data_IF_734670874988
#
_entry.id   IF_734670874988
#
_cell.length_a   1.000
_cell.length_b   1.000
_cell.length_c   1.000
_cell.angle_alpha   90.00
_cell.angle_beta   90.00
_cell.angle_gamma   90.00
#
_symmetry.space_group_name_H-M   'P 1'
#
loop_
_entity.id
_entity.type
_entity.pdbx_description
1 polymer ?
#
# COMPACT_ATOMS: atom_id res chain seq x y z
N UNK A 1 13.65 35.80 -14.35
CA UNK A 1 11.73 36.36 -13.85
C UNK A 1 10.86 35.17 -13.52
N UNK A 2 11.40 34.43 -12.54
CA UNK A 2 10.15 33.54 -12.19
C UNK A 2 9.43 33.80 -11.48
N UNK A 3 8.27 33.09 -11.89
CA UNK A 3 6.75 33.05 -11.85
C UNK A 3 6.61 32.13 -10.32
N UNK A 4 6.92 33.21 -9.34
CA UNK A 4 6.49 32.33 -8.43
C UNK A 4 4.83 31.36 -8.25
N UNK A 5 4.42 30.27 -7.93
CA UNK A 5 3.25 30.03 -8.44
C UNK A 5 2.50 29.69 -7.13
N UNK A 6 0.86 30.57 -7.38
CA UNK A 6 0.21 30.59 -5.90
C UNK A 6 0.58 29.42 -5.03
N UNK A 7 0.72 29.04 -4.19
CA UNK A 7 1.29 28.05 -3.65
C UNK A 7 -0.65 27.82 -2.88
N UNK A 8 -1.08 27.24 -3.27
CA UNK A 8 -2.35 26.51 -2.78
C UNK A 8 -2.26 26.08 -1.53
N UNK A 9 -3.22 26.21 0.08
CA UNK A 9 -3.28 26.03 1.10
C UNK A 9 -3.07 24.16 0.84
N UNK A 10 -2.71 23.31 1.16
CA UNK A 10 -3.33 21.63 1.24
C UNK A 10 -4.01 21.49 2.33
N UNK A 11 -5.17 20.85 1.77
CA UNK A 11 -6.06 20.54 3.42
C UNK A 11 -5.21 20.12 4.11
N UNK A 12 -5.84 20.28 5.40
CA UNK A 12 -5.70 19.19 6.95
C UNK A 12 -5.77 17.85 6.52
N UNK A 13 -6.96 17.44 5.44
CA UNK A 13 -7.39 16.01 5.82
C UNK A 13 -8.16 16.02 4.27
N UNK A 14 -7.20 14.60 3.32
CA UNK A 14 -7.53 14.38 2.10
C UNK A 14 -8.26 13.18 2.41
N UNK A 15 -9.61 12.69 1.80
CA UNK A 15 -9.88 10.92 1.61
C UNK A 15 -10.19 11.08 0.57
N UNK A 16 -9.68 9.52 0.30
CA UNK A 16 -9.77 8.57 -0.99
C UNK A 16 -11.20 8.31 -1.40
N UNK A 17 -11.79 8.65 -0.86
CA UNK A 17 -13.44 9.25 -0.94
C UNK A 17 -13.48 10.60 -1.65
N UNK A 18 -12.84 11.56 -1.65
CA UNK A 18 -13.70 12.86 -2.15
C UNK A 18 -13.29 12.89 -3.16
N UNK A 19 -14.62 13.67 -4.24
CA UNK A 19 -14.69 12.99 -5.49
C UNK A 19 -13.26 13.77 -6.67
N UNK A 20 -12.57 14.15 -6.00
CA UNK A 20 -11.44 14.49 -7.31
C UNK A 20 -10.79 13.68 -6.88
N UNK A 21 -10.14 13.43 -5.72
CA UNK A 21 -9.31 12.53 -5.58
C UNK A 21 -9.21 10.87 -5.61
N UNK A 22 -10.88 10.40 -5.68
CA UNK A 22 -11.64 9.50 -6.36
C UNK A 22 -11.21 9.19 -7.73
N UNK A 23 -11.54 10.41 -8.94
CA UNK A 23 -11.16 10.19 -10.21
C UNK A 23 -10.18 10.40 -10.41
N UNK A 24 -9.12 10.67 -9.89
CA UNK A 24 -7.55 10.48 -9.73
C UNK A 24 -7.35 9.04 -9.48
N UNK A 25 -7.91 8.47 -8.51
CA UNK A 25 -7.64 7.52 -7.97
C UNK A 25 -7.90 5.86 -8.81
N UNK A 26 -9.21 6.34 -9.42
CA UNK A 26 -9.70 5.29 -10.60
C UNK A 26 -8.95 5.92 -12.10
N UNK A 27 -8.27 6.64 -12.29
CA UNK A 27 -7.74 6.50 -13.70
C UNK A 27 -5.88 5.88 -13.45
N UNK A 28 -5.91 5.80 -12.21
CA UNK A 28 -4.33 5.04 -12.38
C UNK A 28 -4.49 3.96 -12.22
N UNK A 29 -3.49 3.15 -13.19
CA UNK A 29 -3.00 1.56 -13.02
C UNK A 29 -2.71 0.61 -12.05
N UNK A 30 -3.04 -0.23 -11.48
CA UNK A 30 -3.16 -1.34 -10.44
C UNK A 30 -1.70 -0.85 -9.62
N UNK A 31 -0.59 -0.93 -10.47
CA UNK A 31 0.91 -0.79 -10.33
C UNK A 31 1.12 0.02 -9.58
N UNK A 32 0.53 1.80 -9.84
CA UNK A 32 0.88 3.01 -9.36
C UNK A 32 0.12 3.16 -8.11
N UNK A 33 0.18 3.79 -6.78
CA UNK A 33 -0.48 3.76 -5.23
C UNK A 33 -0.03 5.39 -5.49
N UNK A 34 -1.35 6.05 -4.63
CA UNK A 34 -1.69 6.98 -4.21
C UNK A 34 -0.67 7.56 -2.86
N UNK A 35 0.52 8.19 -3.31
CA UNK A 35 1.16 8.86 -1.93
C UNK A 35 0.41 9.88 -0.88
N UNK A 36 -0.19 10.90 -1.96
CA UNK A 36 -0.90 12.21 -1.61
C UNK A 36 -0.89 13.12 -3.14
N UNK A 37 -1.35 14.45 -2.39
CA UNK A 37 -1.18 15.44 -3.90
C UNK A 37 -0.06 16.44 -3.62
N UNK A 38 0.29 17.01 -4.56
CA UNK A 38 1.27 17.76 -4.65
C UNK A 38 0.93 19.22 -4.46
N UNK A 39 1.35 20.03 -4.13
CA UNK A 39 0.57 21.96 -3.85
C UNK A 39 -0.09 22.06 -4.85
N UNK A 40 0.33 21.92 -5.87
CA UNK A 40 -0.60 22.07 -7.30
C UNK A 40 -1.30 21.21 -7.77
N UNK A 41 -1.78 20.08 -6.32
CA UNK A 41 -3.12 19.37 -6.94
C UNK A 41 -2.71 18.13 -7.45
N UNK A 42 -1.47 18.25 -8.21
CA UNK A 42 -1.36 16.58 -8.43
C UNK A 42 -1.09 15.35 -7.85
N UNK A 43 -1.38 14.24 -8.68
CA UNK A 43 -1.01 13.41 -8.00
C UNK A 43 0.02 12.78 -7.37
N UNK A 44 0.40 12.45 -6.34
CA UNK A 44 1.95 12.07 -6.20
C UNK A 44 1.77 10.48 -5.79
N UNK A 45 2.95 9.78 -6.58
CA UNK A 45 2.17 8.23 -6.69
C UNK A 45 3.52 8.07 -6.96
N UNK A 46 3.53 6.25 -6.32
CA UNK A 46 5.21 5.55 -6.53
C UNK A 46 4.74 4.46 -7.51
N UNK A 47 5.23 3.80 -8.57
CA UNK A 47 4.70 3.07 -9.16
C UNK A 47 5.77 1.79 -9.26
N UNK A 48 4.85 0.68 -8.32
CA UNK A 48 5.43 -0.50 -7.86
C UNK A 48 6.09 -2.04 -8.90
N UNK A 49 5.36 -1.28 -10.08
CA UNK A 49 6.23 -2.53 -11.27
C UNK A 49 7.42 -1.95 -11.79
N UNK A 50 7.41 -0.81 -11.99
CA UNK A 50 8.28 0.09 -12.86
C UNK A 50 9.75 0.63 -11.95
N UNK A 51 9.84 0.79 -10.72
CA UNK A 51 10.03 1.30 -9.78
C UNK A 51 11.13 0.39 -8.68
N UNK A 52 10.76 0.09 -7.48
CA UNK A 52 11.55 -0.69 -6.05
C UNK A 52 9.87 -1.83 -5.88
N UNK A 53 9.32 -2.39 -5.80
CA UNK A 53 8.51 -3.38 -5.28
C UNK A 53 8.22 -3.21 -3.97
N UNK A 54 8.89 -2.25 -3.22
CA UNK A 54 8.72 -1.64 -1.58
C UNK A 54 9.10 -0.52 -1.57
N UNK A 55 8.05 0.09 -0.29
CA UNK A 55 7.63 1.31 0.11
C UNK A 55 7.81 0.98 1.82
N UNK A 56 9.05 2.39 2.03
CA UNK A 56 9.24 2.53 3.15
C UNK A 56 8.47 3.69 3.69
N UNK A 57 7.38 3.58 5.34
CA UNK A 57 7.00 5.17 5.50
C UNK A 57 7.41 5.20 6.94
N UNK A 58 8.27 6.19 7.11
CA UNK A 58 8.82 6.63 8.50
C UNK A 58 8.14 7.64 8.79
N UNK A 59 7.31 7.86 10.14
CA UNK A 59 6.97 8.90 10.61
C UNK A 59 7.06 9.39 12.00
N UNK A 60 7.01 10.38 12.96
CA UNK A 60 6.88 10.20 13.97
C UNK A 60 5.84 9.66 14.73
N UNK A 61 6.11 9.33 16.27
CA UNK A 61 4.71 8.81 17.04
C UNK A 61 2.99 9.99 16.63
N UNK A 62 2.21 9.32 16.34
CA UNK A 62 0.99 10.40 15.70
C UNK A 62 1.43 10.50 14.38
N UNK A 63 2.14 10.70 13.57
CA UNK A 63 2.44 11.21 12.37
C UNK A 63 1.89 10.49 11.26
N UNK A 64 1.10 9.29 11.28
CA UNK A 64 0.25 8.88 10.15
C UNK A 64 0.60 7.54 9.61
N UNK A 65 1.80 7.12 10.29
CA UNK A 65 2.13 6.08 9.40
C UNK A 65 1.48 4.79 9.19
N UNK A 66 0.56 4.64 10.40
CA UNK A 66 -0.72 3.56 10.00
C UNK A 66 -1.69 4.00 9.12
N UNK A 67 -2.04 5.31 8.74
CA UNK A 67 -2.78 5.81 8.05
C UNK A 67 -2.26 5.39 6.34
N UNK A 68 -1.26 5.88 6.68
CA UNK A 68 -0.95 5.78 5.29
C UNK A 68 -0.35 4.49 4.48
N UNK A 69 -0.39 3.52 5.76
CA UNK A 69 0.23 2.34 5.14
C UNK A 69 -1.70 1.51 4.91
N UNK A 70 -2.65 1.77 5.58
CA UNK A 70 -3.84 1.52 5.88
C UNK A 70 -4.47 2.21 4.14
N UNK A 71 -3.94 2.92 3.44
CA UNK A 71 -4.09 4.04 2.09
C UNK A 71 -3.59 3.13 1.12
N UNK A 72 -2.16 2.60 1.27
CA UNK A 72 -1.80 2.57 0.39
C UNK A 72 -2.59 1.08 0.21
N UNK A 73 -2.58 -0.02 1.29
CA UNK A 73 -3.46 -0.88 1.11
C UNK A 73 -4.29 -1.07 0.04
N UNK A 74 -5.32 -0.59 0.86
CA UNK A 74 -6.95 -0.19 0.73
C UNK A 74 -7.01 0.00 -0.76
N UNK A 75 -5.82 0.82 -1.50
CA UNK A 75 -5.95 0.87 -2.77
C UNK A 75 -5.69 -0.85 -3.77
N UNK A 76 -4.49 -0.83 -2.85
CA UNK A 76 -3.93 -2.69 -3.89
C UNK A 76 -5.25 -3.12 -3.38
N UNK A 77 -5.68 -3.65 -2.39
CA UNK A 77 -7.01 -4.42 -1.99
C UNK A 77 -8.07 -4.04 -3.50
N UNK A 78 -8.40 -3.08 -3.60
CA UNK A 78 -8.96 -2.42 -4.74
C UNK A 78 -8.54 -3.19 -5.93
N UNK A 79 -7.67 -3.32 -6.47
CA UNK A 79 -7.43 -3.97 -7.13
C UNK A 79 -6.79 -5.46 -7.61
N UNK A 80 -7.60 -5.85 -6.43
CA UNK A 80 -7.56 -7.63 -6.37
C UNK A 80 -6.33 -7.78 -5.44
N UNK A 81 -5.53 -7.04 -5.07
CA UNK A 81 -4.11 -7.70 -3.97
C UNK A 81 -5.06 -8.39 -3.08
N UNK A 82 -4.01 -9.68 -1.96
CA UNK A 82 -4.31 -10.00 -0.79
C UNK A 82 -3.23 -9.32 0.16
N UNK A 83 -3.47 -8.51 1.30
CA UNK A 83 -2.96 -8.19 2.30
C UNK A 83 -2.38 -9.29 3.77
N UNK A 84 -0.99 -9.90 3.62
CA UNK A 84 -0.58 -9.89 4.84
C UNK A 84 0.04 -9.06 5.80
N UNK A 85 -0.89 -8.54 6.94
CA UNK A 85 -0.76 -7.35 7.54
C UNK A 85 0.29 -7.85 9.25
N UNK A 86 1.17 -7.96 9.56
CA UNK A 86 2.29 -8.32 10.75
C UNK A 86 1.91 -7.07 11.70
N UNK A 87 0.97 -6.99 12.53
CA UNK A 87 0.86 -6.34 13.87
C UNK A 87 1.22 -6.65 15.14
N UNK A 88 2.42 -6.96 15.09
CA UNK A 88 2.66 -7.34 16.75
C UNK A 88 2.33 -6.33 17.53
N UNK A 89 2.11 -5.26 17.26
CA UNK A 89 1.90 -3.64 18.41
C UNK A 89 0.01 -3.76 18.76
N UNK A 90 -0.52 -4.31 17.67
CA UNK A 90 -1.91 -5.19 17.80
C UNK A 90 -2.76 -3.81 18.21
N UNK A 91 -1.87 -2.49 17.91
CA UNK A 91 -3.20 -1.38 17.94
C UNK A 91 -2.82 -0.25 16.58
N UNK A 92 -1.96 -0.81 15.95
CA UNK A 92 -1.65 0.27 14.63
C UNK A 92 -2.09 -0.03 13.45
N UNK A 93 -2.79 -1.33 13.33
CA UNK A 93 -3.79 -1.98 11.93
C UNK A 93 -5.08 -2.90 12.16
N UNK A 94 -5.54 -2.35 13.47
CA UNK A 94 -6.75 -2.98 13.60
C UNK A 94 -8.21 -2.83 12.54
N UNK A 95 -7.91 -1.87 11.19
CA UNK A 95 -8.84 -1.80 10.38
C UNK A 95 -8.60 -3.34 9.23
N UNK A 96 -7.37 -3.68 9.48
CA UNK A 96 -7.70 -5.38 8.72
C UNK A 96 -8.01 -5.97 9.18
N UNK A 97 -8.57 -6.30 10.23
CA UNK A 97 -9.18 -7.28 10.64
C UNK A 97 -10.74 -7.90 10.01
N UNK A 98 -11.04 -8.98 9.53
CA UNK A 98 -11.84 -9.76 9.14
C UNK A 98 -12.38 -8.89 7.59
N UNK A 99 -11.49 -8.86 6.99
CA UNK A 99 -11.81 -8.56 5.60
C UNK A 99 -11.40 -9.66 4.94
N UNK A 100 -11.91 -10.12 3.53
CA UNK A 100 -11.95 -10.98 2.73
C UNK A 100 -10.88 -11.53 2.32
N UNK A 101 -9.87 -10.66 1.99
CA UNK A 101 -8.53 -10.54 1.24
C UNK A 101 -7.10 -10.31 2.16
N UNK A 102 -7.47 -9.90 3.30
CA UNK A 102 -6.62 -9.89 4.69
C UNK A 102 -5.81 -11.02 5.27
N UNK A 103 -5.16 -11.37 5.21
CA UNK A 103 -4.34 -12.01 6.54
C UNK A 103 -3.96 -11.34 7.34
N UNK A 104 -4.51 -11.05 8.77
CA UNK A 104 -3.83 -10.45 9.59
C UNK A 104 -3.57 -11.11 11.00
N UNK A 105 -2.24 -11.08 11.17
CA UNK A 105 -1.58 -11.51 12.21
C UNK A 105 -0.64 -11.00 13.32
N UNK A 106 -0.48 -11.24 14.46
CA UNK A 106 -0.45 -10.38 15.74
C UNK A 106 0.32 -10.75 16.85
N UNK A 107 0.73 -12.40 16.72
CA UNK A 107 1.48 -13.12 17.52
C UNK A 107 2.32 -13.98 16.79
N UNK A 108 4.08 -14.23 17.60
CA UNK A 108 4.50 -14.66 16.54
C UNK A 108 4.75 -16.08 15.93
N UNK A 109 3.64 -16.79 16.78
CA UNK A 109 3.29 -17.87 15.89
C UNK A 109 2.66 -17.98 14.83
N UNK A 110 1.52 -16.74 14.66
CA UNK A 110 0.57 -16.61 13.45
C UNK A 110 1.82 -15.86 12.60
N UNK A 111 2.44 -15.18 12.74
CA UNK A 111 3.54 -14.33 11.70
C UNK A 111 4.60 -15.58 10.98
N UNK A 112 4.82 -16.08 11.75
CA UNK A 112 6.29 -17.37 11.48
C UNK A 112 5.46 -17.88 10.43
N UNK A 113 4.29 -18.52 10.19
CA UNK A 113 3.30 -19.21 10.18
C UNK A 113 2.93 -18.68 8.39
N UNK A 114 2.44 -17.55 8.39
CA UNK A 114 1.97 -16.71 7.75
C UNK A 114 3.37 -16.54 6.47
N UNK A 115 4.61 -16.10 6.76
CA UNK A 115 5.94 -15.83 6.58
C UNK A 115 6.38 -17.20 5.51
N UNK A 116 6.41 -18.54 6.43
CA UNK A 116 6.49 -20.14 5.86
C UNK A 116 5.42 -20.08 4.74
N UNK A 117 4.21 -19.99 4.69
CA UNK A 117 3.39 -20.18 3.95
C UNK A 117 3.51 -19.13 2.47
N UNK A 118 4.12 -17.42 2.87
CA UNK A 118 3.85 -16.53 1.78
C UNK A 118 5.33 -17.04 1.12
N UNK A 119 6.33 -17.86 1.45
CA UNK A 119 7.42 -18.73 0.84
C UNK A 119 7.33 -19.54 0.05
N UNK A 120 6.09 -20.33 0.55
CA UNK A 120 5.75 -21.67 -0.42
C UNK A 120 5.36 -20.79 -1.59
N UNK A 121 3.89 -20.37 -1.54
CA UNK A 121 3.38 -19.37 -2.81
C UNK A 121 4.66 -18.67 -3.74
N UNK A 122 5.74 -17.93 -3.00
CA UNK A 122 6.30 -17.67 -3.79
C UNK A 122 7.11 -18.62 -5.05
N UNK A 123 7.21 -19.95 -3.90
CA UNK A 123 8.16 -20.91 -4.80
C UNK A 123 7.52 -21.70 -5.49
N UNK A 124 6.11 -21.66 -5.20
CA UNK A 124 4.82 -21.89 -6.55
C UNK A 124 4.83 -21.23 -7.75
N UNK A 125 4.88 -19.99 -7.86
CA UNK A 125 4.57 -19.12 -8.95
C UNK A 125 5.98 -18.46 -9.61
N UNK A 126 7.12 -18.78 -8.73
CA UNK A 126 8.40 -18.71 -9.42
C UNK A 126 8.70 -20.19 -10.37
N UNK A 127 8.22 -21.29 -10.00
CA UNK A 127 8.62 -22.78 -10.63
C UNK A 127 7.48 -22.58 -11.82
N UNK A 128 6.30 -21.98 -11.98
CA UNK A 128 5.26 -21.51 -12.86
C UNK A 128 5.78 -20.61 -13.98
N UNK A 129 6.51 -19.48 -13.70
CA UNK A 129 7.31 -18.32 -14.99
C UNK A 129 8.45 -18.96 -15.43
N UNK A 130 9.97 -19.90 -14.53
CA UNK A 130 10.70 -20.78 -15.11
C UNK A 130 10.03 -21.89 -15.55
N UNK A 131 9.63 -22.12 -16.27
CA UNK A 131 9.27 -23.26 -16.42
C UNK A 131 10.49 -24.76 -16.31
N UNK A 132 9.81 -25.37 -15.40
CA UNK A 132 10.70 -26.23 -14.69
C UNK A 132 11.24 -27.65 -15.69
N UNK A 133 12.45 -26.85 -16.17
CA UNK A 133 13.34 -28.31 -16.90
C UNK A 133 14.08 -28.51 -15.67
N UNK A 134 14.28 -29.63 -14.75
CA UNK A 134 14.44 -30.26 -13.57
C UNK A 134 16.27 -29.86 -13.72
N UNK A 135 16.29 -29.95 -11.94
CA UNK A 135 17.99 -30.26 -12.21
C UNK A 135 17.50 -31.54 -10.87
#
# INVERSE_FOLDING_TARGET
MWKTAKKNTLPELLRLTDPGVREQLEALPGSKVLIGLGTDGQPVCVDLDAESPHVLVCSASGGGTSTTLRTLAAQLLHHGAHALVLDLKRVSQQWARGLPTVTYCRDIADIHDALVGLRAELKRRRCHVVGCVGV
#
